data_IF_257755557974
#
_entry.id   IF_257755557974
#
_cell.length_a   1.000
_cell.length_b   1.000
_cell.length_c   1.000
_cell.angle_alpha   90.00
_cell.angle_beta   90.00
_cell.angle_gamma   90.00
#
_symmetry.space_group_name_H-M   'P 1'
#
loop_
_entity.id
_entity.type
_entity.pdbx_description
1 polymer ?
#
# COMPACT_ATOMS: atom_id res chain seq x y z
N UNK A 1 5.84 0.91 -3.51
CA UNK A 1 4.28 1.13 -3.72
C UNK A 1 3.31 0.56 -3.62
N UNK A 2 2.61 0.77 -3.53
CA UNK A 2 0.86 0.36 -3.01
C UNK A 2 0.28 0.52 -4.60
N UNK A 3 -0.45 -0.06 -4.89
CA UNK A 3 -1.45 -0.02 -5.74
C UNK A 3 -2.45 -0.83 -5.77
N UNK A 4 -3.57 -0.28 -5.81
CA UNK A 4 -4.68 -1.48 -5.63
C UNK A 4 -5.19 -2.23 -7.42
N UNK A 5 -5.50 -3.36 -7.45
CA UNK A 5 -6.25 -4.00 -8.85
C UNK A 5 -7.39 -3.49 -9.35
N UNK A 6 -8.39 -2.92 -8.69
CA UNK A 6 -9.26 -1.82 -8.67
C UNK A 6 -8.90 -0.75 -8.48
N UNK A 7 -7.44 0.05 -9.11
CA UNK A 7 -7.68 1.25 -9.41
C UNK A 7 -8.22 1.61 -10.80
N UNK A 8 -9.01 2.71 -10.92
CA UNK A 8 -10.30 3.00 -12.09
C UNK A 8 -9.58 4.33 -12.61
N UNK A 9 -8.26 4.74 -11.97
CA UNK A 9 -7.67 5.25 -13.33
C UNK A 9 -5.84 5.00 -13.41
N UNK A 10 -5.51 3.85 -13.20
CA UNK A 10 -4.01 3.47 -13.44
C UNK A 10 -4.16 2.04 -13.77
N UNK A 11 -3.33 1.33 -14.48
CA UNK A 11 -3.31 -0.03 -14.62
C UNK A 11 -2.43 -0.32 -13.69
N UNK A 12 -2.16 -1.36 -13.05
CA UNK A 12 -1.59 -1.88 -12.00
C UNK A 12 -0.38 -3.28 -12.30
N UNK A 13 -0.77 -3.58 -13.71
CA UNK A 13 0.25 -4.37 -14.56
C UNK A 13 1.28 -3.47 -15.32
N UNK A 14 0.90 -2.47 -15.59
CA UNK A 14 2.00 -1.34 -15.92
C UNK A 14 2.67 -0.58 -14.74
N UNK A 15 1.94 -0.45 -13.48
CA UNK A 15 2.46 0.29 -12.61
C UNK A 15 3.84 -0.84 -11.93
N UNK A 16 2.73 -1.94 -11.87
CA UNK A 16 4.42 -2.88 -11.13
C UNK A 16 5.15 -3.14 -12.07
N UNK A 17 5.25 -3.17 -13.31
CA UNK A 17 6.48 -3.63 -14.56
C UNK A 17 7.57 -2.58 -13.96
N UNK A 18 7.03 -1.25 -14.38
CA UNK A 18 7.60 0.45 -14.34
C UNK A 18 8.16 0.12 -13.05
N UNK A 19 7.74 -0.01 -12.07
CA UNK A 19 8.30 -0.05 -10.44
C UNK A 19 8.96 -1.52 -10.06
N UNK A 20 9.07 -2.46 -11.08
CA UNK A 20 9.82 -3.67 -10.39
C UNK A 20 10.61 -3.68 -9.27
N UNK A 21 11.66 -2.91 -9.74
CA UNK A 21 13.00 -2.85 -8.75
C UNK A 21 12.41 -2.07 -7.34
N UNK A 22 10.84 -1.55 -7.25
CA UNK A 22 10.59 -1.14 -6.32
C UNK A 22 9.94 -2.24 -4.98
N UNK A 23 10.17 -2.09 -3.51
CA UNK A 23 9.25 -2.67 -2.57
C UNK A 23 7.73 -2.96 -3.33
N UNK A 24 7.18 -3.88 -3.78
CA UNK A 24 5.92 -4.12 -4.65
C UNK A 24 4.66 -4.45 -3.32
N UNK A 25 3.89 -3.83 -3.26
CA UNK A 25 2.46 -4.58 -2.77
C UNK A 25 1.45 -3.81 -3.25
N UNK A 26 0.85 -5.22 -3.62
CA UNK A 26 -0.67 -5.50 -5.05
C UNK A 26 -1.63 -5.42 -4.29
N UNK A 27 -2.67 -4.49 -3.77
CA UNK A 27 -3.92 -4.48 -2.81
C UNK A 27 -5.11 -5.35 -3.80
N UNK A 28 -6.01 -5.70 -3.40
CA UNK A 28 -7.16 -6.72 -4.14
C UNK A 28 -7.69 -5.31 -4.43
N UNK A 29 -8.10 -4.22 -3.23
CA UNK A 29 -9.13 -3.55 -3.36
C UNK A 29 -8.18 -2.63 -2.84
N UNK A 30 -8.81 -1.27 -2.93
CA UNK A 30 -8.88 0.40 -2.38
C UNK A 30 -8.99 1.19 -3.94
N UNK A 31 -9.46 1.43 -4.87
CA UNK A 31 -9.28 2.25 -5.74
C UNK A 31 -7.77 3.02 -6.16
N UNK A 32 -8.08 4.04 -6.57
CA UNK A 32 -6.78 4.84 -7.29
C UNK A 32 -6.68 5.79 -5.79
N UNK A 33 -7.22 6.00 -5.00
CA UNK A 33 -7.42 6.97 -3.68
C UNK A 33 -6.34 5.83 -2.79
N UNK A 34 -6.65 4.62 -2.64
CA UNK A 34 -6.51 3.84 -1.71
C UNK A 34 -7.17 3.92 -0.13
N UNK A 35 -8.68 3.98 -0.31
CA UNK A 35 -9.52 4.48 0.57
C UNK A 35 -9.09 3.51 1.92
N UNK A 36 -8.71 2.46 1.64
CA UNK A 36 -8.02 1.95 2.93
C UNK A 36 -6.50 1.66 3.84
N UNK A 37 -6.05 3.07 3.15
CA UNK A 37 -4.31 2.89 3.76
C UNK A 37 -4.36 3.15 4.77
N UNK A 38 -4.89 4.24 5.55
CA UNK A 38 -4.67 3.84 7.31
C UNK A 38 -5.05 2.69 7.49
N UNK A 39 -6.08 1.68 7.29
CA UNK A 39 -6.06 0.41 7.90
C UNK A 39 -5.35 -0.99 7.57
N UNK A 40 -5.15 -0.93 6.17
CA UNK A 40 -4.71 -1.72 5.49
C UNK A 40 -2.71 -1.72 4.88
N UNK A 41 -2.73 -0.48 4.99
CA UNK A 41 -1.25 -0.18 4.54
C UNK A 41 -0.05 0.73 5.12
N UNK A 42 -0.66 1.41 5.96
CA UNK A 42 0.53 2.14 6.96
C UNK A 42 0.82 1.86 7.51
N UNK A 43 1.04 0.31 8.47
CA UNK A 43 2.08 -0.09 9.43
C UNK A 43 2.82 -0.61 8.12
N UNK A 44 2.62 -0.90 6.81
CA UNK A 44 3.75 -2.07 6.26
C UNK A 44 4.48 -0.95 6.11
N UNK A 45 4.14 0.43 5.10
CA UNK A 45 4.53 1.61 5.08
C UNK A 45 5.71 2.13 6.25
N UNK A 46 5.31 2.24 7.21
CA UNK A 46 6.30 2.64 8.20
C UNK A 46 7.55 1.73 8.66
N UNK A 47 6.93 0.12 8.54
CA UNK A 47 8.03 -0.49 8.40
C UNK A 47 8.80 -0.39 7.71
N UNK A 48 8.55 -0.61 6.44
CA UNK A 48 9.56 -0.23 5.18
C UNK A 48 10.40 1.16 5.47
N UNK A 49 10.02 2.34 5.95
CA UNK A 49 10.40 3.67 6.94
C UNK A 49 11.53 3.23 7.85
N UNK A 50 11.30 2.02 8.49
CA UNK A 50 11.74 1.70 9.90
C UNK A 50 11.44 2.95 11.13
N UNK A 51 10.33 3.16 10.81
CA UNK A 51 9.20 3.91 11.83
C UNK A 51 8.55 2.87 13.02
N UNK A 52 8.82 3.13 14.01
CA UNK A 52 8.70 2.31 15.10
C UNK A 52 7.16 2.50 15.56
N UNK A 53 6.32 1.38 15.44
CA UNK A 53 4.97 1.84 15.88
C UNK A 53 4.67 1.09 16.90
N UNK A 54 4.01 2.60 17.31
CA UNK A 54 4.08 1.90 19.59
C UNK A 54 2.82 0.73 19.29
N UNK A 55 2.61 -0.09 20.33
CA UNK A 55 1.91 -0.58 20.48
C UNK A 55 0.13 -0.18 20.41
N UNK A 56 -1.01 -0.37 20.07
CA UNK A 56 -1.84 0.08 20.41
C UNK A 56 -2.18 -0.14 21.81
N UNK A 57 -2.64 0.90 23.02
CA UNK A 57 -3.17 0.55 24.39
C UNK A 57 -4.29 0.15 23.84
N UNK A 58 -4.00 -1.36 24.35
CA UNK A 58 -5.21 -1.68 24.31
C UNK A 58 -5.75 -0.98 25.46
N UNK A 59 -7.51 -1.02 25.53
CA UNK A 59 -7.94 -0.43 26.52
C UNK A 59 -8.74 -1.52 27.34
#
# INVERSE_FOLDING_TARGET
MVVARDDEVLDWREMTQRYRHAKLRVAEHGGHALDDYASHHLDAVLEFLGIAIPPSKSD
#
